data_IF_669546643347
#
_entry.id   IF_669546643347
#
_cell.length_a   1.000
_cell.length_b   1.000
_cell.length_c   1.000
_cell.angle_alpha   90.00
_cell.angle_beta   90.00
_cell.angle_gamma   90.00
#
_symmetry.space_group_name_H-M   'P 1'
#
loop_
_entity.id
_entity.type
_entity.pdbx_description
1 polymer ?
#
# COMPACT_ATOMS: atom_id res chain seq x y z
N UNK A 1 -35.09 77.18 -105.00
CA UNK A 1 -34.57 77.61 -104.11
C UNK A 1 -33.59 76.52 -102.67
N UNK A 2 -33.07 77.25 -102.23
CA UNK A 2 -31.70 76.50 -101.20
C UNK A 2 -32.08 75.27 -100.41
N UNK A 3 -31.56 74.04 -99.98
CA UNK A 3 -30.95 74.17 -99.12
C UNK A 3 -29.57 73.28 -99.27
N UNK A 4 -28.42 72.94 -98.94
CA UNK A 4 -27.15 72.24 -98.32
C UNK A 4 -27.26 71.73 -96.93
N UNK A 5 -27.31 70.79 -96.35
CA UNK A 5 -26.10 70.16 -94.95
C UNK A 5 -26.10 68.96 -94.45
N UNK A 6 -25.05 68.23 -95.18
CA UNK A 6 -23.93 67.32 -94.24
C UNK A 6 -24.44 67.04 -92.90
N UNK A 7 -24.24 65.89 -92.58
CA UNK A 7 -23.23 65.01 -91.41
C UNK A 7 -24.50 64.40 -90.33
N UNK A 8 -24.24 62.70 -90.53
CA UNK A 8 -24.25 62.62 -89.20
C UNK A 8 -23.68 60.77 -89.77
N UNK A 9 -22.63 60.81 -89.18
CA UNK A 9 -21.69 59.42 -88.96
C UNK A 9 -21.18 59.29 -87.63
N UNK A 10 -21.76 58.27 -86.78
CA UNK A 10 -21.56 57.66 -85.58
C UNK A 10 -22.34 56.63 -85.45
N UNK A 11 -21.23 55.84 -86.16
CA UNK A 11 -22.18 54.03 -85.27
C UNK A 11 -21.35 53.45 -84.11
N UNK A 12 -21.96 52.71 -83.44
CA UNK A 12 -21.88 52.68 -82.05
C UNK A 12 -20.83 51.66 -82.08
N UNK A 13 -20.03 51.94 -80.71
CA UNK A 13 -19.14 51.10 -80.32
C UNK A 13 -19.69 49.86 -79.50
N UNK A 14 -19.71 48.80 -79.90
CA UNK A 14 -19.75 47.31 -78.95
C UNK A 14 -19.09 46.96 -77.62
N UNK A 15 -19.92 47.45 -76.92
CA UNK A 15 -19.15 46.99 -75.57
C UNK A 15 -19.87 45.71 -74.87
N UNK A 16 -19.10 44.47 -75.32
CA UNK A 16 -19.52 43.39 -74.09
C UNK A 16 -18.67 43.25 -73.11
N UNK A 17 -19.58 43.18 -71.80
CA UNK A 17 -19.47 43.63 -70.61
C UNK A 17 -19.34 41.73 -70.55
N UNK A 18 -17.65 40.99 -70.51
CA UNK A 18 -18.30 39.60 -70.17
C UNK A 18 -17.66 39.62 -68.82
N UNK A 19 -18.69 39.29 -67.98
CA UNK A 19 -18.83 39.00 -66.86
C UNK A 19 -18.37 37.51 -66.32
N UNK A 20 -17.32 37.63 -65.85
CA UNK A 20 -16.22 36.76 -65.49
C UNK A 20 -16.78 35.58 -64.37
N UNK A 21 -17.03 34.60 -64.61
CA UNK A 21 -17.06 33.26 -63.87
C UNK A 21 -16.40 33.82 -62.24
N UNK A 22 -16.34 34.05 -61.30
CA UNK A 22 -15.97 33.76 -60.02
C UNK A 22 -16.20 32.45 -60.04
N UNK A 23 -15.28 31.49 -59.98
CA UNK A 23 -15.10 30.05 -59.20
C UNK A 23 -14.90 30.40 -57.68
N UNK A 24 -16.43 30.17 -57.10
CA UNK A 24 -16.38 30.26 -55.69
C UNK A 24 -15.64 28.31 -55.55
N UNK A 25 -14.49 28.74 -55.47
CA UNK A 25 -13.38 27.37 -54.44
C UNK A 25 -14.06 27.35 -53.43
N UNK A 26 -14.52 26.32 -53.73
CA UNK A 26 -15.09 25.84 -51.86
C UNK A 26 -13.49 25.78 -51.12
N UNK A 27 -13.72 26.71 -50.20
CA UNK A 27 -13.10 26.79 -48.89
C UNK A 27 -14.13 25.96 -47.67
N UNK A 28 -14.03 24.98 -47.73
CA UNK A 28 -14.56 23.68 -46.79
C UNK A 28 -14.14 24.62 -45.01
N UNK A 29 -14.44 25.53 -44.80
CA UNK A 29 -14.18 26.15 -43.29
C UNK A 29 -14.52 25.56 -42.68
N UNK A 30 -13.87 24.17 -41.80
CA UNK A 30 -14.15 23.24 -41.62
C UNK A 30 -14.03 24.39 -39.48
N UNK A 31 -15.02 25.23 -39.92
CA UNK A 31 -14.94 25.77 -38.24
C UNK A 31 -14.90 25.14 -37.37
N UNK A 32 -14.41 25.62 -35.61
CA UNK A 32 -14.71 25.11 -34.44
C UNK A 32 -15.22 25.51 -33.98
N UNK A 33 -16.61 24.93 -34.15
CA UNK A 33 -18.24 25.56 -33.62
C UNK A 33 -18.05 25.09 -32.00
N UNK A 34 -17.89 26.22 -31.01
CA UNK A 34 -17.72 26.41 -29.91
C UNK A 34 -19.56 26.75 -28.63
N UNK A 35 -19.91 25.27 -28.50
CA UNK A 35 -21.40 25.34 -27.66
C UNK A 35 -20.98 25.89 -26.23
N UNK A 36 -21.67 26.35 -25.44
CA UNK A 36 -21.79 26.75 -24.41
C UNK A 36 -22.88 25.85 -23.49
N UNK A 37 -22.82 24.52 -23.61
CA UNK A 37 -23.69 24.18 -23.20
C UNK A 37 -23.30 22.60 -21.66
N UNK A 38 -24.04 22.55 -21.23
CA UNK A 38 -23.73 20.94 -20.39
C UNK A 38 -22.96 20.04 -21.49
N UNK A 39 -21.86 19.48 -20.51
CA UNK A 39 -20.88 18.09 -21.20
C UNK A 39 -22.12 16.60 -21.02
N UNK A 40 -22.36 16.11 -21.98
CA UNK A 40 -23.28 14.70 -21.86
C UNK A 40 -21.93 14.15 -21.39
N UNK A 41 -22.92 12.94 -21.19
CA UNK A 41 -22.17 11.70 -20.31
C UNK A 41 -21.26 10.81 -21.42
N UNK A 42 -21.50 11.19 -22.95
CA UNK A 42 -20.77 10.83 -23.83
C UNK A 42 -19.43 11.48 -24.40
N UNK A 43 -19.48 12.70 -24.01
CA UNK A 43 -18.69 13.77 -24.35
C UNK A 43 -16.86 13.25 -23.71
N UNK A 44 -16.02 13.61 -24.72
CA UNK A 44 -14.87 12.99 -24.52
C UNK A 44 -14.08 14.42 -24.57
N UNK A 45 -12.72 14.32 -23.90
CA UNK A 45 -11.63 15.77 -23.94
C UNK A 45 -11.07 16.05 -24.85
N UNK A 46 -10.86 16.98 -26.12
CA UNK A 46 -9.82 16.60 -27.18
C UNK A 46 -8.72 17.64 -26.02
N UNK A 47 -7.37 16.74 -26.85
CA UNK A 47 -6.37 17.29 -26.94
C UNK A 47 -5.87 17.91 -27.90
N UNK A 48 -5.01 18.89 -27.45
CA UNK A 48 -4.29 19.88 -28.85
C UNK A 48 -2.92 19.32 -28.83
N UNK A 49 -2.70 18.84 -30.11
CA UNK A 49 -1.80 18.48 -30.59
C UNK A 49 -1.05 18.69 -31.59
N UNK A 50 0.48 18.92 -31.26
CA UNK A 50 1.21 19.69 -32.61
C UNK A 50 1.82 18.84 -32.85
N UNK A 51 2.03 18.96 -34.23
CA UNK A 51 2.37 17.98 -35.68
C UNK A 51 2.57 18.60 -36.55
N UNK A 52 3.54 18.28 -37.34
CA UNK A 52 3.60 19.33 -39.12
C UNK A 52 3.68 20.58 -38.95
N UNK A 53 3.94 21.38 -38.09
CA UNK A 53 4.37 22.94 -37.67
C UNK A 53 2.63 23.25 -37.73
N UNK A 54 1.53 22.76 -37.03
CA UNK A 54 0.15 22.41 -37.26
C UNK A 54 -0.25 22.34 -35.94
N UNK A 55 -1.31 23.08 -35.18
CA UNK A 55 -1.90 22.45 -34.18
C UNK A 55 -3.07 21.68 -34.74
N UNK A 56 -3.73 20.63 -34.22
CA UNK A 56 -4.99 19.98 -34.33
C UNK A 56 -5.52 19.16 -33.02
N UNK A 57 -6.70 19.40 -32.76
CA UNK A 57 -7.55 19.12 -31.66
C UNK A 57 -7.95 17.20 -32.34
N UNK A 58 -7.79 16.47 -31.34
CA UNK A 58 -8.00 15.03 -31.51
C UNK A 58 -8.28 14.56 -30.62
N UNK A 59 -9.86 13.50 -30.71
CA UNK A 59 -9.90 12.81 -29.40
C UNK A 59 -9.48 12.02 -28.89
N UNK A 60 -9.17 12.45 -27.44
CA UNK A 60 -8.63 11.22 -26.55
C UNK A 60 -9.10 9.86 -25.84
N UNK A 61 -10.64 9.68 -26.17
CA UNK A 61 -11.05 9.00 -25.72
C UNK A 61 -11.29 8.71 -24.51
N UNK A 62 -11.19 10.10 -23.20
CA UNK A 62 -11.02 10.22 -21.84
C UNK A 62 -12.86 10.75 -21.34
N UNK A 63 -13.14 10.27 -21.30
CA UNK A 63 -15.14 10.82 -20.90
C UNK A 63 -14.83 11.83 -19.89
N UNK A 64 -15.63 12.85 -19.76
CA UNK A 64 -16.09 13.74 -18.72
C UNK A 64 -16.04 13.23 -17.47
N UNK A 65 -17.25 11.81 -17.62
CA UNK A 65 -17.86 11.43 -16.17
C UNK A 65 -16.22 10.64 -15.63
N UNK A 66 -15.75 9.91 -16.36
CA UNK A 66 -14.19 9.45 -15.81
C UNK A 66 -13.49 10.17 -15.15
N UNK A 67 -13.72 11.46 -15.35
CA UNK A 67 -12.87 12.63 -14.53
C UNK A 67 -13.71 12.91 -13.26
N UNK A 68 -15.08 13.10 -13.02
CA UNK A 68 -15.94 13.05 -12.43
C UNK A 68 -15.72 11.42 -11.23
N UNK A 69 -15.42 10.89 -11.74
CA UNK A 69 -15.68 9.45 -10.69
C UNK A 69 -13.89 9.83 -10.05
N UNK A 70 -12.98 10.11 -10.59
CA UNK A 70 -11.41 10.14 -10.09
C UNK A 70 -11.70 10.64 -8.97
N UNK A 71 -11.95 12.10 -8.41
CA UNK A 71 -12.01 12.61 -7.34
C UNK A 71 -12.79 11.63 -6.07
N UNK A 72 -13.76 10.52 -6.10
CA UNK A 72 -13.93 10.01 -5.36
C UNK A 72 -13.61 8.36 -5.20
N UNK A 73 -12.55 8.25 -6.41
CA UNK A 73 -11.64 7.36 -6.11
C UNK A 73 -10.50 7.17 -5.37
N UNK A 74 -10.28 8.82 -5.67
CA UNK A 74 -9.23 9.05 -4.90
C UNK A 74 -9.37 9.05 -3.21
N UNK A 75 -10.93 9.71 -2.62
CA UNK A 75 -10.89 9.84 -1.48
C UNK A 75 -11.41 8.06 -1.02
N UNK A 76 -11.79 7.43 -1.85
CA UNK A 76 -11.48 5.95 -1.32
C UNK A 76 -10.48 5.57 -1.14
N UNK A 77 -9.83 5.59 -2.09
CA UNK A 77 -8.33 5.29 -1.75
C UNK A 77 -7.56 5.90 -0.85
N UNK A 78 -7.55 7.22 -0.35
CA UNK A 78 -7.28 7.66 1.16
C UNK A 78 -7.75 6.95 2.01
N UNK A 79 -8.89 7.27 2.55
CA UNK A 79 -9.70 6.48 3.43
C UNK A 79 -8.95 4.95 3.83
N UNK A 80 -9.08 4.21 2.75
CA UNK A 80 -8.55 2.66 2.40
C UNK A 80 -7.25 2.71 3.48
N UNK A 81 -6.28 3.68 2.43
CA UNK A 81 -5.14 3.61 3.23
C UNK A 81 -4.85 4.04 4.77
N UNK A 82 -5.54 5.01 5.29
CA UNK A 82 -5.90 5.60 6.73
C UNK A 82 -6.24 4.56 7.41
N UNK A 83 -6.97 3.19 6.71
CA UNK A 83 -7.57 2.40 7.57
C UNK A 83 -6.68 1.12 7.83
N UNK A 84 -5.58 1.04 6.80
CA UNK A 84 -4.75 0.21 6.88
C UNK A 84 -3.83 0.73 7.54
N UNK A 85 -3.31 1.50 7.35
CA UNK A 85 -2.13 2.43 8.62
C UNK A 85 -2.96 2.25 10.39
N UNK A 86 -3.72 2.18 10.31
CA UNK A 86 -4.10 1.91 11.90
C UNK A 86 -4.49 0.07 12.33
N UNK A 87 -5.08 -0.33 11.52
CA UNK A 87 -4.30 -2.00 11.58
C UNK A 87 -2.76 -2.32 11.55
N UNK A 88 -2.20 -1.83 10.96
CA UNK A 88 -0.53 -1.95 11.09
C UNK A 88 -0.31 -1.70 12.05
N UNK A 89 -0.52 -0.43 12.71
CA UNK A 89 -0.33 0.28 13.50
C UNK A 89 -0.28 -0.83 15.19
N UNK A 90 -1.98 -1.26 15.06
CA UNK A 90 -2.41 -2.10 15.87
C UNK A 90 -2.01 -3.53 15.74
N UNK A 91 -1.84 -4.15 14.92
CA UNK A 91 -0.94 -5.12 14.43
C UNK A 91 0.69 -4.49 15.13
N UNK A 92 1.65 -4.30 14.73
CA UNK A 92 2.93 -3.82 15.32
C UNK A 92 2.72 -3.71 16.56
N UNK A 93 1.58 -3.51 17.59
CA UNK A 93 1.62 -3.00 19.22
C UNK A 93 0.95 -4.65 19.29
N UNK A 94 0.73 -4.95 18.77
CA UNK A 94 0.40 -6.38 19.21
C UNK A 94 1.51 -7.39 18.96
N UNK A 95 2.62 -7.16 18.08
CA UNK A 95 3.40 -8.05 18.12
C UNK A 95 4.19 -7.68 19.42
N UNK A 96 4.41 -6.52 19.68
CA UNK A 96 5.48 -6.02 20.89
C UNK A 96 4.90 -6.56 22.02
N UNK A 97 3.61 -6.16 22.24
CA UNK A 97 3.19 -6.97 23.33
C UNK A 97 3.37 -8.49 23.66
N UNK A 98 3.06 -9.30 22.61
CA UNK A 98 3.03 -10.34 22.53
C UNK A 98 4.77 -11.12 22.42
N UNK A 99 5.85 -10.51 21.82
CA UNK A 99 7.17 -10.18 22.82
C UNK A 99 7.50 -10.52 23.76
N UNK A 100 6.93 -9.00 24.45
CA UNK A 100 7.04 -9.04 25.88
C UNK A 100 6.75 -9.77 27.00
N UNK A 101 5.24 -10.38 26.32
CA UNK A 101 4.40 -11.54 27.18
C UNK A 101 5.50 -12.99 26.86
N UNK A 102 5.68 -13.29 25.48
CA UNK A 102 6.64 -14.64 25.26
C UNK A 102 7.89 -14.72 25.81
N UNK A 103 9.00 -13.23 25.88
CA UNK A 103 9.86 -13.36 26.58
C UNK A 103 10.14 -13.00 28.19
N UNK A 104 9.02 -12.91 28.94
CA UNK A 104 8.97 -13.10 30.31
C UNK A 104 8.26 -14.33 30.68
N UNK A 105 7.72 -15.12 29.99
CA UNK A 105 7.53 -16.83 30.81
C UNK A 105 8.44 -17.70 30.42
N UNK A 106 9.52 -17.66 29.89
CA UNK A 106 10.92 -18.46 30.12
C UNK A 106 11.56 -18.06 31.26
N UNK A 107 11.90 -17.09 31.82
CA UNK A 107 13.13 -16.17 32.77
C UNK A 107 12.86 -17.06 34.24
N UNK A 108 10.97 -16.94 34.44
CA UNK A 108 10.69 -17.04 35.87
C UNK A 108 10.60 -18.39 36.30
N UNK A 109 9.95 -19.25 34.74
CA UNK A 109 10.22 -20.83 35.14
C UNK A 109 11.47 -21.62 35.39
N UNK A 110 12.35 -20.86 34.31
CA UNK A 110 13.96 -21.59 34.47
C UNK A 110 14.58 -21.09 35.65
N UNK A 111 14.29 -19.94 36.59
CA UNK A 111 14.92 -19.83 37.97
C UNK A 111 13.94 -20.40 39.10
N UNK A 112 12.88 -20.85 39.16
CA UNK A 112 11.91 -21.71 39.62
C UNK A 112 12.68 -23.20 40.06
N UNK A 113 12.93 -23.56 38.77
CA UNK A 113 13.14 -24.85 38.20
C UNK A 113 14.74 -25.34 38.93
N UNK A 114 15.43 -23.94 38.74
CA UNK A 114 17.05 -23.61 39.09
C UNK A 114 16.95 -24.26 40.60
N UNK A 115 16.32 -23.41 41.56
CA UNK A 115 16.19 -23.31 42.98
C UNK A 115 15.26 -24.33 43.57
N UNK A 116 14.58 -24.87 42.75
CA UNK A 116 13.72 -26.65 42.90
C UNK A 116 15.23 -27.51 42.96
N UNK A 117 15.70 -27.57 41.67
CA UNK A 117 17.04 -28.24 41.53
C UNK A 117 18.36 -28.11 42.50
N UNK A 118 18.06 -26.64 43.55
CA UNK A 118 19.25 -26.58 44.62
C UNK A 118 18.11 -27.43 45.67
N UNK A 119 17.43 -27.15 45.84
CA UNK A 119 16.46 -27.47 47.14
C UNK A 119 16.73 -29.14 47.18
N UNK A 120 16.54 -29.53 46.33
CA UNK A 120 16.27 -30.91 46.06
C UNK A 120 18.00 -31.47 46.08
N UNK A 121 19.04 -30.86 45.78
CA UNK A 121 20.32 -31.18 46.05
C UNK A 121 20.79 -30.84 47.57
N UNK A 122 19.94 -30.02 48.24
CA UNK A 122 20.34 -29.80 49.76
C UNK A 122 19.87 -30.82 50.50
N UNK A 123 18.27 -31.39 49.95
CA UNK A 123 17.49 -32.25 50.66
C UNK A 123 18.25 -33.33 50.73
N UNK A 124 19.22 -34.35 49.38
CA UNK A 124 19.79 -35.54 49.07
C UNK A 124 21.05 -35.47 50.55
N UNK A 125 22.05 -34.24 49.78
CA UNK A 125 22.77 -34.26 51.09
C UNK A 125 22.17 -34.11 53.03
N UNK A 126 20.94 -33.94 53.06
CA UNK A 126 20.72 -34.01 54.94
C UNK A 126 20.48 -35.57 54.42
N UNK A 127 19.89 -35.80 53.65
CA UNK A 127 19.38 -37.90 53.59
C UNK A 127 20.58 -38.36 53.99
N UNK A 128 21.54 -38.01 53.37
CA UNK A 128 22.24 -38.79 52.81
C UNK A 128 23.55 -39.07 54.47
N UNK A 129 23.60 -37.70 54.77
CA UNK A 129 24.45 -37.25 56.15
C UNK A 129 23.54 -37.89 57.50
N UNK A 130 22.26 -37.93 57.29
CA UNK A 130 21.22 -38.81 58.15
C UNK A 130 21.67 -39.99 58.09
N UNK A 131 21.77 -40.59 57.07
CA UNK A 131 21.52 -42.19 57.27
C UNK A 131 23.20 -42.45 57.41
N UNK A 132 24.07 -41.72 56.89
CA UNK A 132 25.18 -41.87 57.33
C UNK A 132 25.68 -42.08 59.09
N UNK A 133 24.91 -41.01 59.78
CA UNK A 133 24.68 -40.57 61.20
C UNK A 133 24.10 -42.20 61.85
N UNK A 134 23.20 -42.46 61.22
CA UNK A 134 22.24 -43.87 61.64
C UNK A 134 23.43 -45.43 61.42
N UNK A 135 24.03 -45.17 60.54
CA UNK A 135 25.26 -45.94 60.16
C UNK A 135 26.13 -46.41 61.73
N UNK A 136 26.56 -45.42 61.95
CA UNK A 136 27.92 -45.16 62.45
C UNK A 136 27.09 -45.59 63.67
N UNK A 137 25.92 -45.09 64.15
CA UNK A 137 25.00 -45.29 65.91
C UNK A 137 24.97 -46.61 65.82
N UNK A 138 24.09 -47.64 64.65
CA UNK A 138 24.37 -48.84 64.71
C UNK A 138 25.43 -49.56 65.15
N UNK A 139 26.56 -48.93 64.29
CA UNK A 139 27.87 -49.60 64.14
C UNK A 139 28.40 -49.29 65.81
N UNK A 140 27.92 -48.54 66.59
CA UNK A 140 28.60 -48.70 67.82
C UNK A 140 27.51 -49.03 69.31
N UNK A 141 26.44 -49.60 68.00
CA UNK A 141 25.73 -50.44 69.21
C UNK A 141 26.13 -51.82 69.29
N UNK A 142 27.03 -52.74 68.57
CA UNK A 142 27.59 -53.48 68.72
C UNK A 142 27.70 -54.34 69.86
N UNK A 143 27.18 -55.74 70.63
CA UNK A 143 27.63 -55.63 71.38
C UNK A 143 29.56 -56.30 71.78
N UNK A 144 30.00 -55.36 72.89
CA UNK A 144 31.08 -56.37 72.93
C UNK A 144 31.09 -57.60 73.89
N UNK A 145 31.71 -58.63 73.07
CA UNK A 145 31.44 -60.13 73.66
C UNK A 145 32.22 -60.14 74.76
N UNK A 146 31.37 -60.39 76.23
CA UNK A 146 32.03 -61.00 77.49
C UNK A 146 33.26 -61.90 76.72
N UNK A 147 34.37 -61.76 77.11
CA UNK A 147 35.26 -62.89 77.54
C UNK A 147 35.40 -63.22 78.90
N UNK A 148 34.50 -64.06 79.19
CA UNK A 148 34.33 -65.21 80.83
C UNK A 148 35.40 -66.31 80.25
N UNK A 149 36.61 -65.75 81.25
CA UNK A 149 37.77 -66.46 81.48
C UNK A 149 37.49 -67.42 82.45
N UNK A 150 37.21 -68.92 82.55
CA UNK A 150 36.79 -69.80 83.27
C UNK A 150 38.15 -70.13 83.62
N UNK A 151 38.73 -70.00 84.88
CA UNK A 151 39.85 -71.38 85.59
C UNK A 151 38.98 -71.76 86.77
N UNK A 152 39.25 -73.10 86.31
CA UNK A 152 38.40 -73.62 88.07
C UNK A 152 40.28 -74.08 88.29
N UNK A 153 39.97 -73.84 89.96
CA UNK A 153 40.79 -74.62 90.61
C UNK A 153 40.43 -76.22 90.42
N UNK A 154 42.17 -76.93 91.14
CA UNK A 154 42.05 -76.94 92.83
C UNK A 154 43.22 -76.03 93.48
#
# INVERSE_FOLDING_TARGET
>A
MRSFSKRSSTRLATVTLLLGNLTLIGAAQAAVEVISDFPLFSDTIPALRYSNDKYTLVNTNVSVTALEKLPKAVEDNASELENQKRTLSDQARLIEEFKRNSGSSSSSSSKEIEDLKRTIKEQERDLNDRANKWKNSSATAAPVQARTTTRFLP
#
